data_IF_295185320636
#
_entry.id   IF_295185320636
#
_cell.length_a   1.000
_cell.length_b   1.000
_cell.length_c   1.000
_cell.angle_alpha   90.00
_cell.angle_beta   90.00
_cell.angle_gamma   90.00
#
_symmetry.space_group_name_H-M   'P 1'
#
loop_
_entity.id
_entity.type
_entity.pdbx_description
1 polymer ?
#
# COMPACT_ATOMS: atom_id res chain seq x y z
N UNK A 1 12.11 -35.33 23.44
CA UNK A 1 10.98 -34.16 22.95
C UNK A 1 11.21 -34.39 21.35
N UNK A 2 9.95 -34.59 21.14
CA UNK A 2 9.44 -34.51 19.20
C UNK A 2 8.88 -32.79 19.40
N UNK A 3 10.09 -32.38 18.51
CA UNK A 3 9.08 -30.93 18.30
C UNK A 3 8.70 -30.93 17.31
N UNK A 4 7.59 -30.21 17.55
CA UNK A 4 6.13 -30.03 16.99
C UNK A 4 6.58 -29.56 15.67
N UNK A 5 6.77 -30.27 14.82
CA UNK A 5 6.48 -30.05 13.18
C UNK A 5 6.22 -29.01 13.09
N UNK A 6 6.60 -27.48 13.27
CA UNK A 6 5.55 -26.06 12.69
C UNK A 6 4.58 -26.78 11.60
N UNK A 7 3.42 -26.78 11.91
CA UNK A 7 2.44 -27.31 10.50
C UNK A 7 2.26 -25.55 9.41
N UNK A 8 2.03 -25.71 8.50
CA UNK A 8 1.57 -24.49 7.58
C UNK A 8 0.81 -23.52 7.75
N UNK A 9 0.43 -22.47 7.67
CA UNK A 9 -0.30 -21.86 8.49
C UNK A 9 -0.88 -20.82 7.58
N UNK A 10 -2.41 -20.36 7.06
CA UNK A 10 -3.32 -19.33 6.27
C UNK A 10 -3.42 -17.87 7.40
N UNK A 11 -2.40 -16.62 6.83
CA UNK A 11 -3.06 -15.35 7.16
C UNK A 11 -4.11 -14.83 6.40
N UNK A 12 -4.94 -14.39 6.61
CA UNK A 12 -5.69 -13.02 6.00
C UNK A 12 -5.10 -11.70 6.36
N UNK A 13 -4.06 -11.23 5.00
CA UNK A 13 -3.94 -10.02 4.70
C UNK A 13 -5.27 -9.48 4.58
N UNK A 14 -5.24 -8.01 4.64
CA UNK A 14 -6.23 -6.36 4.56
C UNK A 14 -5.32 -5.42 4.40
N UNK A 15 -5.24 -5.09 3.63
CA UNK A 15 -4.25 -4.00 3.22
C UNK A 15 -5.89 -2.70 3.06
N UNK A 16 -6.22 -1.71 3.63
CA UNK A 16 -7.05 -0.59 3.99
C UNK A 16 -6.32 0.84 3.45
N UNK A 17 -7.09 1.23 2.23
CA UNK A 17 -6.19 2.71 1.73
C UNK A 17 -7.48 3.69 1.72
N UNK A 18 -7.32 4.93 1.47
CA UNK A 18 -8.44 5.94 0.98
C UNK A 18 -8.66 5.68 -0.19
N UNK A 19 -8.23 4.93 -1.58
CA UNK A 19 -8.79 5.11 -2.24
C UNK A 19 -9.47 3.37 -3.01
N UNK A 20 -8.59 2.27 -2.20
CA UNK A 20 -9.30 0.92 -2.58
C UNK A 20 -9.09 0.30 -1.24
N UNK A 21 -9.52 -1.18 -1.28
CA UNK A 21 -9.42 -1.85 -0.24
C UNK A 21 -8.89 -3.38 -0.83
N UNK A 22 -7.54 -4.26 -0.32
CA UNK A 22 -7.28 -5.63 -1.25
C UNK A 22 -7.27 -5.88 0.04
N UNK A 23 -7.54 -7.55 -0.58
CA UNK A 23 -7.07 -9.06 0.72
C UNK A 23 -6.82 -9.68 -0.17
N UNK A 24 -5.64 -10.95 0.24
CA UNK A 24 -5.25 -11.77 -0.01
C UNK A 24 -5.03 -12.97 1.26
N UNK A 25 -4.84 -14.02 0.49
CA UNK A 25 -4.55 -15.65 1.58
C UNK A 25 -3.13 -15.51 1.15
N UNK A 26 -2.35 -15.47 2.58
CA UNK A 26 -1.05 -16.01 2.87
C UNK A 26 -0.89 -17.15 3.10
N UNK A 27 -0.17 -17.78 2.51
CA UNK A 27 0.38 -19.33 3.07
C UNK A 27 1.79 -19.45 3.68
N UNK A 28 2.03 -19.55 4.75
CA UNK A 28 3.06 -19.52 4.91
C UNK A 28 3.90 -21.15 5.63
N UNK A 29 4.78 -21.45 5.20
CA UNK A 29 4.98 -22.69 5.77
C UNK A 29 6.50 -22.68 5.63
N UNK A 30 6.69 -23.62 6.95
CA UNK A 30 8.57 -23.48 7.31
C UNK A 30 9.26 -24.31 6.18
N UNK A 31 10.46 -23.32 5.75
CA UNK A 31 11.62 -23.38 4.97
C UNK A 31 10.99 -23.34 3.46
N UNK A 32 9.57 -22.66 3.19
CA UNK A 32 9.10 -21.98 1.52
C UNK A 32 9.15 -20.60 2.22
N UNK A 33 8.98 -20.28 1.00
CA UNK A 33 8.78 -18.56 0.29
C UNK A 33 7.15 -18.56 0.91
N UNK A 34 6.67 -17.33 1.39
CA UNK A 34 5.39 -16.80 1.80
C UNK A 34 4.90 -16.71 0.18
N UNK A 35 3.72 -16.72 -0.14
CA UNK A 35 2.98 -17.50 -0.78
C UNK A 35 1.38 -16.65 -1.05
N UNK A 36 1.19 -15.70 -1.96
CA UNK A 36 -0.28 -14.99 -2.08
C UNK A 36 -1.62 -16.12 -2.68
N UNK A 37 -2.59 -15.71 -2.43
CA UNK A 37 -3.66 -16.10 -2.97
C UNK A 37 -4.96 -15.59 -3.01
N UNK A 38 -5.35 -15.84 -3.61
CA UNK A 38 -7.15 -14.90 -3.91
C UNK A 38 -6.52 -13.59 -3.98
N UNK A 39 -5.70 -12.69 -3.96
CA UNK A 39 -5.57 -11.36 -4.27
C UNK A 39 -6.74 -10.76 -5.34
N UNK A 40 -7.32 -9.27 -4.66
CA UNK A 40 -8.35 -9.05 -4.94
C UNK A 40 -8.24 -7.62 -4.63
N UNK A 41 -8.35 -6.12 -5.21
CA UNK A 41 -9.09 -5.23 -4.98
C UNK A 41 -9.97 -4.58 -5.52
N UNK A 42 -10.69 -3.80 -4.18
CA UNK A 42 -12.02 -3.19 -4.06
C UNK A 42 -11.83 -1.48 -4.28
N UNK A 43 -11.80 -0.95 -5.78
CA UNK A 43 -11.75 0.40 -6.01
C UNK A 43 -12.83 0.95 -4.70
N UNK A 44 -12.71 1.86 -4.24
CA UNK A 44 -13.55 3.02 -3.37
C UNK A 44 -13.74 3.90 -4.32
N UNK A 45 -15.07 4.08 -4.73
CA UNK A 45 -15.93 5.32 -6.13
C UNK A 45 -15.17 6.68 -5.92
N UNK A 46 -15.02 7.05 -6.81
CA UNK A 46 -14.22 8.57 -7.13
C UNK A 46 -15.41 9.50 -6.79
N UNK A 47 -15.69 10.04 -5.81
CA UNK A 47 -16.58 11.19 -5.38
C UNK A 47 -16.43 12.77 -5.05
N UNK A 48 -16.90 13.17 -6.04
CA UNK A 48 -16.56 15.03 -6.13
C UNK A 48 -16.24 15.74 -5.00
N UNK A 49 -17.22 15.50 -4.09
CA UNK A 49 -16.90 15.67 -2.69
C UNK A 49 -17.09 14.69 -1.29
N UNK A 50 -16.36 14.86 -0.80
CA UNK A 50 -15.99 14.12 0.35
C UNK A 50 -15.62 14.37 1.90
N UNK A 51 -16.57 14.23 2.78
CA UNK A 51 -16.65 14.43 3.85
C UNK A 51 -15.80 13.17 4.66
N UNK A 52 -15.18 13.30 5.81
CA UNK A 52 -13.92 12.10 6.30
C UNK A 52 -14.93 10.82 6.74
N UNK A 53 -16.43 11.29 6.93
CA UNK A 53 -17.58 10.24 7.25
C UNK A 53 -17.63 9.25 5.99
N UNK A 54 -17.92 10.56 5.11
CA UNK A 54 -18.39 9.62 3.67
C UNK A 54 -17.13 8.34 3.29
N UNK A 55 -16.29 9.02 3.23
CA UNK A 55 -15.08 8.29 2.69
C UNK A 55 -14.65 6.93 3.76
N UNK A 56 -14.78 7.29 5.04
CA UNK A 56 -14.66 6.18 5.78
C UNK A 56 -15.81 5.46 5.64
N UNK A 57 -17.35 5.72 5.42
CA UNK A 57 -17.97 4.55 5.20
C UNK A 57 -17.98 4.11 3.86
N UNK A 58 -17.78 4.47 2.49
CA UNK A 58 -17.04 3.98 1.40
C UNK A 58 -16.30 2.77 2.01
N UNK A 59 -15.09 3.30 1.83
CA UNK A 59 -13.72 2.51 2.60
C UNK A 59 -14.50 0.72 3.02
N UNK A 60 -15.17 1.26 4.40
CA UNK A 60 -15.62 0.35 5.03
C UNK A 60 -16.45 -0.47 3.90
N UNK A 61 -17.28 -0.24 3.07
CA UNK A 61 -18.01 -1.24 2.11
C UNK A 61 -17.30 -2.16 1.45
N UNK A 62 -16.03 -1.03 0.74
CA UNK A 62 -15.00 -1.82 0.16
C UNK A 62 -14.76 -2.78 0.72
N UNK A 63 -13.85 -2.61 2.27
CA UNK A 63 -13.69 -3.90 3.16
C UNK A 63 -14.44 -4.93 3.32
N UNK A 64 -15.74 -4.51 3.54
CA UNK A 64 -16.12 -5.56 3.43
C UNK A 64 -16.58 -6.79 2.27
N UNK A 65 -16.46 -6.37 0.73
CA UNK A 65 -16.68 -6.87 0.34
C UNK A 65 -15.65 -7.64 -0.19
N UNK A 66 -14.09 -7.05 -0.02
CA UNK A 66 -13.08 -7.76 -0.27
C UNK A 66 -12.42 -8.98 0.75
N UNK A 67 -13.56 -8.73 2.20
CA UNK A 67 -13.47 -9.54 2.67
C UNK A 67 -14.55 -10.96 2.51
N UNK A 68 -15.23 -10.96 2.17
CA UNK A 68 -16.30 -11.60 1.46
C UNK A 68 -15.79 -12.36 0.47
N UNK A 69 -15.02 -11.85 -0.49
CA UNK A 69 -14.18 -12.61 -1.83
C UNK A 69 -13.14 -13.41 -1.15
N UNK A 70 -12.06 -13.02 -0.11
CA UNK A 70 -11.62 -13.67 0.33
C UNK A 70 -11.82 -15.08 1.56
N UNK A 71 -12.98 -15.14 1.72
CA UNK A 71 -13.91 -16.32 2.18
C UNK A 71 -14.53 -16.82 1.14
N UNK A 72 -14.84 -16.36 0.10
CA UNK A 72 -15.47 -17.31 -0.76
C UNK A 72 -14.28 -18.08 -1.33
N UNK A 73 -12.60 -17.26 -1.30
CA UNK A 73 -11.66 -17.92 -2.03
C UNK A 73 -11.35 -18.89 -1.11
N UNK A 74 -11.13 -18.60 0.18
CA UNK A 74 -10.55 -19.44 1.23
C UNK A 74 -11.48 -21.15 1.17
N UNK A 75 -12.81 -20.46 1.49
CA UNK A 75 -13.85 -21.92 0.97
C UNK A 75 -13.32 -23.12 -0.23
N UNK A 76 -12.91 -22.33 -1.10
CA UNK A 76 -12.95 -22.77 -2.49
C UNK A 76 -11.56 -23.63 -2.40
N UNK A 77 -10.55 -23.01 -1.83
CA UNK A 77 -9.03 -23.28 -2.23
C UNK A 77 -9.70 -24.73 -1.08
N UNK A 78 -10.13 -24.89 0.14
CA UNK A 78 -10.17 -25.87 1.14
C UNK A 78 -10.30 -27.61 0.64
N UNK A 79 -11.08 -27.26 -0.75
CA UNK A 79 -11.82 -28.51 -1.17
C UNK A 79 -10.73 -29.14 -2.33
N UNK A 80 -9.23 -28.14 -2.62
CA UNK A 80 -8.79 -28.71 -3.65
C UNK A 80 -7.30 -29.24 -2.95
N UNK A 81 -6.64 -30.16 -3.86
CA UNK A 81 -5.81 -30.72 -3.58
C UNK A 81 -4.22 -29.98 -3.26
N UNK A 82 -3.34 -29.34 -2.11
CA UNK A 82 -2.93 -28.92 -1.20
C UNK A 82 -3.63 -27.28 -0.84
N UNK A 83 -4.64 -28.14 -0.13
CA UNK A 83 -5.64 -26.88 0.19
C UNK A 83 -5.06 -26.20 1.30
N UNK A 84 -5.11 -24.66 1.65
CA UNK A 84 -4.90 -23.94 2.31
C UNK A 84 -5.37 -24.70 3.86
N UNK A 85 -4.59 -24.66 4.29
CA UNK A 85 -5.32 -24.86 6.58
C UNK A 85 -6.49 -23.18 6.35
N UNK A 86 -7.39 -23.74 7.18
CA UNK A 86 -8.06 -22.54 7.97
C UNK A 86 -7.40 -21.64 8.28
N UNK A 87 -8.09 -20.00 8.07
CA UNK A 87 -7.53 -18.82 8.49
C UNK A 87 -7.53 -18.83 9.66
N UNK A 88 -6.24 -19.10 10.32
CA UNK A 88 -5.67 -18.83 11.84
C UNK A 88 -5.16 -16.97 11.88
N UNK A 89 -5.20 -16.44 11.60
CA UNK A 89 -4.89 -14.94 12.15
C UNK A 89 -5.20 -13.85 10.31
N UNK A 90 -5.95 -12.78 11.36
CA UNK A 90 -5.83 -11.97 10.21
C UNK A 90 -4.77 -10.60 10.89
N UNK A 91 -4.20 -9.91 9.62
CA UNK A 91 -3.64 -8.75 9.60
C UNK A 91 -3.81 -7.67 8.94
N UNK A 92 -4.33 -6.82 9.52
CA UNK A 92 -4.90 -5.72 8.85
C UNK A 92 -3.49 -4.34 8.88
N UNK A 93 -3.26 -3.95 7.17
CA UNK A 93 -2.68 -2.74 6.97
C UNK A 93 -3.04 -1.44 7.04
N UNK A 94 -2.93 -0.69 7.21
CA UNK A 94 -3.56 0.95 7.38
C UNK A 94 -3.08 1.93 6.63
N UNK A 95 -3.56 2.64 5.99
CA UNK A 95 -2.63 3.35 5.35
C UNK A 95 -3.03 4.87 5.76
N UNK A 96 -2.19 6.06 5.51
CA UNK A 96 -2.93 7.21 6.09
C UNK A 96 -4.45 7.52 5.41
N UNK A 97 -4.92 8.14 5.87
CA UNK A 97 -4.88 9.23 6.85
C UNK A 97 -5.41 8.37 8.05
N UNK A 98 -5.56 6.75 8.10
CA UNK A 98 -6.53 5.79 9.50
C UNK A 98 -5.23 5.03 10.04
N UNK A 99 -4.21 4.92 9.50
CA UNK A 99 -2.66 4.45 10.05
C UNK A 99 -1.62 5.10 9.80
N UNK A 100 -0.82 6.04 10.45
CA UNK A 100 0.37 6.82 10.32
C UNK A 100 1.37 6.02 11.26
N UNK A 101 2.79 6.43 11.10
CA UNK A 101 3.93 6.13 11.46
C UNK A 101 3.95 7.44 13.33
N UNK A 102 3.98 6.92 14.20
CA UNK A 102 4.57 7.86 15.55
C UNK A 102 5.88 7.90 15.82
N UNK A 103 6.80 8.78 15.16
CA UNK A 103 8.01 8.15 15.53
C UNK A 103 8.36 8.70 16.72
N UNK A 104 7.50 9.39 17.75
CA UNK A 104 8.00 9.72 19.25
C UNK A 104 7.82 8.16 20.18
N UNK A 105 6.35 7.68 19.18
CA UNK A 105 6.56 6.41 20.23
C UNK A 105 6.77 5.33 19.38
N UNK A 106 7.77 5.52 18.56
CA UNK A 106 7.74 4.15 17.83
C UNK A 106 6.82 3.05 17.59
N UNK A 107 6.02 3.28 17.48
CA UNK A 107 4.96 2.73 16.67
C UNK A 107 3.59 3.16 16.28
N UNK A 108 2.71 2.71 15.05
CA UNK A 108 1.57 3.43 14.88
C UNK A 108 0.66 3.91 14.89
N UNK A 109 -0.33 4.84 14.97
CA UNK A 109 -1.19 5.97 15.79
C UNK A 109 -2.32 5.25 14.49
N UNK A 110 -3.78 5.04 15.64
CA UNK A 110 -5.01 4.25 14.61
C UNK A 110 -6.02 5.10 14.99
N UNK A 111 -6.73 6.00 13.81
CA UNK A 111 -7.88 6.17 13.93
C UNK A 111 -8.81 4.99 13.82
N UNK A 112 -9.87 5.31 14.42
CA UNK A 112 -10.85 4.08 14.97
C UNK A 112 -11.92 4.57 13.72
N UNK A 113 -12.01 4.26 12.83
CA UNK A 113 -12.72 4.70 11.58
C UNK A 113 -13.66 3.68 11.67
N UNK A 114 -13.67 2.51 11.58
CA UNK A 114 -13.92 1.14 11.18
C UNK A 114 -14.99 0.30 12.04
N UNK A 115 -16.21 0.83 12.35
CA UNK A 115 -16.72 -0.07 13.40
C UNK A 115 -17.12 -1.34 13.19
N UNK A 116 -17.64 -1.93 11.98
CA UNK A 116 -18.25 -3.17 11.78
C UNK A 116 -17.17 -3.60 11.14
N UNK A 117 -15.74 -3.35 11.19
CA UNK A 117 -14.65 -4.41 10.16
C UNK A 117 -14.89 -5.84 10.98
N UNK A 118 -14.52 -5.52 12.47
CA UNK A 118 -14.18 -6.66 13.45
C UNK A 118 -15.53 -7.59 13.30
N UNK A 119 -16.82 -6.89 13.66
CA UNK A 119 -17.55 -7.80 13.93
C UNK A 119 -18.16 -8.88 12.34
N UNK A 120 -17.32 -8.35 11.37
CA UNK A 120 -17.63 -8.71 9.67
C UNK A 120 -16.33 -9.80 9.86
N UNK A 121 -14.93 -9.58 10.58
CA UNK A 121 -13.92 -10.58 10.27
C UNK A 121 -14.52 -11.69 10.95
N UNK A 122 -15.37 -11.47 12.17
CA UNK A 122 -15.57 -12.55 12.64
C UNK A 122 -16.51 -13.55 12.38
N UNK A 123 -17.66 -12.72 11.81
CA UNK A 123 -18.90 -13.49 10.93
C UNK A 123 -18.22 -14.73 10.34
N UNK A 124 -17.16 -14.02 9.09
CA UNK A 124 -17.03 -15.12 8.14
C UNK A 124 -15.50 -15.90 8.32
N UNK A 125 -14.59 -15.60 9.52
CA UNK A 125 -13.86 -16.42 9.88
C UNK A 125 -13.57 -16.79 11.01
N UNK A 126 -14.39 -16.45 11.78
CA UNK A 126 -14.76 -16.75 13.69
C UNK A 126 -13.88 -16.07 13.94
N UNK A 127 -13.44 -16.83 15.22
CA UNK A 127 -12.49 -15.51 16.35
C UNK A 127 -11.53 -15.66 16.45
N UNK A 128 -11.04 -15.34 15.29
CA UNK A 128 -9.25 -15.63 14.93
C UNK A 128 -8.60 -14.34 15.28
N UNK A 129 -7.38 -14.42 16.00
CA UNK A 129 -6.28 -13.17 16.44
C UNK A 129 -6.05 -12.13 15.19
N UNK A 130 -6.20 -11.03 15.76
CA UNK A 130 -6.54 -10.17 14.75
C UNK A 130 -4.93 -8.75 15.63
N UNK A 131 -4.31 -8.46 14.19
CA UNK A 131 -3.47 -7.48 14.49
C UNK A 131 -3.17 -6.40 13.59
N UNK A 132 -2.81 -5.08 13.89
CA UNK A 132 -3.51 -3.60 12.96
C UNK A 132 -1.54 -3.30 12.86
N UNK A 133 -1.12 -3.07 11.20
CA UNK A 133 0.19 -2.47 11.24
C UNK A 133 -0.17 -1.36 10.30
N UNK A 134 0.69 0.02 10.16
CA UNK A 134 0.72 0.31 9.31
C UNK A 134 1.44 0.10 8.03
N UNK A 135 0.72 0.93 7.31
CA UNK A 135 0.76 0.65 5.53
C UNK A 135 2.32 0.69 5.39
N UNK A 136 3.21 1.65 5.83
CA UNK A 136 4.49 2.19 5.77
C UNK A 136 5.56 1.51 6.22
N UNK A 137 4.98 0.58 7.66
CA UNK A 137 5.85 -0.51 7.96
C UNK A 137 6.27 -1.44 6.97
N UNK A 138 5.29 -1.82 6.27
CA UNK A 138 5.44 -2.81 5.09
C UNK A 138 6.08 -2.16 4.17
N UNK A 139 5.37 -1.02 3.53
CA UNK A 139 6.77 -0.45 2.86
C UNK A 139 8.08 -0.02 2.93
N UNK A 140 8.16 0.21 3.60
CA UNK A 140 9.32 0.31 4.31
C UNK A 140 10.41 -0.91 4.43
N UNK A 141 10.12 -2.01 5.14
CA UNK A 141 10.43 -3.39 4.89
C UNK A 141 10.67 -3.49 3.50
N UNK A 142 9.98 -3.47 2.68
CA UNK A 142 9.78 -3.80 1.19
C UNK A 142 10.58 -3.35 0.57
N UNK A 143 10.91 -1.86 0.67
CA UNK A 143 11.81 -1.16 0.27
C UNK A 143 13.60 -1.42 0.54
N UNK A 144 13.48 -1.81 1.50
CA UNK A 144 14.84 -2.44 2.81
C UNK A 144 14.98 -3.41 1.96
N UNK A 145 14.47 -4.62 1.69
CA UNK A 145 14.55 -6.08 1.30
C UNK A 145 14.72 -5.85 -0.62
N UNK A 146 13.94 -5.22 -1.50
CA UNK A 146 14.32 -4.87 -2.22
C UNK A 146 15.65 -4.07 -2.85
N UNK A 147 16.13 -2.99 -2.14
CA UNK A 147 17.14 -2.31 -2.35
C UNK A 147 18.23 -1.84 -0.65
N UNK A 148 18.26 -2.74 -0.77
CA UNK A 148 19.52 -2.98 0.79
C UNK A 148 20.75 -1.82 0.54
N UNK A 149 20.93 -1.61 -0.22
CA UNK A 149 22.00 -0.62 -0.30
C UNK A 149 22.06 0.79 -0.28
N UNK A 150 19.97 1.29 -0.12
CA UNK A 150 19.67 3.05 -0.21
C UNK A 150 19.82 3.01 1.25
N UNK A 151 20.75 3.82 1.71
CA UNK A 151 21.16 4.32 2.67
C UNK A 151 20.11 5.22 3.32
N UNK A 152 19.65 6.00 2.10
CA UNK A 152 18.74 7.60 2.08
C UNK A 152 18.17 7.57 0.99
N UNK A 153 16.78 7.39 1.58
CA UNK A 153 15.83 7.44 0.31
C UNK A 153 14.39 8.39 0.69
N UNK A 154 13.72 9.04 0.02
CA UNK A 154 12.47 9.09 0.38
C UNK A 154 11.57 7.89 -0.18
N UNK A 155 10.42 7.40 0.77
CA UNK A 155 9.61 6.66 0.26
C UNK A 155 8.02 7.49 0.08
N UNK A 156 7.63 7.44 -1.40
CA UNK A 156 5.94 8.47 -1.45
C UNK A 156 5.38 7.26 -2.14
N UNK A 157 4.36 6.97 -0.83
CA UNK A 157 2.95 6.36 -0.88
C UNK A 157 1.81 6.96 -1.63
N UNK A 158 1.47 6.63 -2.84
CA UNK A 158 0.13 7.55 -3.43
C UNK A 158 -0.95 6.75 -3.12
N UNK A 159 -1.42 6.82 -2.23
CA UNK A 159 -3.17 6.71 -2.19
C UNK A 159 -4.44 7.13 -2.85
N UNK A 160 -5.56 6.85 -2.25
CA UNK A 160 -6.83 7.51 -3.27
C UNK A 160 -6.49 9.26 -3.11
N UNK A 161 -6.92 9.77 -1.88
CA UNK A 161 -6.80 11.19 -1.52
C UNK A 161 -5.64 11.52 -1.20
N UNK A 162 -4.76 10.85 -0.31
CA UNK A 162 -3.65 11.08 0.38
C UNK A 162 -2.15 10.71 -0.31
N UNK A 163 -0.97 11.58 -0.03
CA UNK A 163 0.04 10.90 -0.34
C UNK A 163 0.77 10.89 1.06
N UNK A 164 1.41 9.31 1.25
CA UNK A 164 2.35 9.48 2.49
C UNK A 164 3.85 9.74 2.07
N UNK A 165 5.08 10.81 2.65
CA UNK A 165 5.74 10.62 2.57
C UNK A 165 7.03 10.56 3.57
N UNK A 166 7.69 9.26 3.68
CA UNK A 166 8.81 8.78 4.53
C UNK A 166 10.33 9.00 4.41
N UNK A 167 10.84 9.60 5.08
CA UNK A 167 12.21 9.66 4.97
C UNK A 167 13.15 8.90 5.77
N UNK A 168 14.07 8.07 4.66
CA UNK A 168 14.59 7.26 5.75
C UNK A 168 15.89 7.49 5.68
N UNK A 169 16.50 7.06 6.75
CA UNK A 169 18.16 7.40 6.87
C UNK A 169 19.09 5.76 8.11
N UNK A 170 19.70 5.39 7.23
CA UNK A 170 20.19 3.93 7.67
C UNK A 170 18.85 3.50 7.99
N UNK A 171 18.53 3.19 6.88
CA UNK A 171 17.05 1.92 7.18
C UNK A 171 16.34 2.31 7.82
N UNK A 172 15.67 3.86 8.96
CA UNK A 172 14.96 3.86 9.43
C UNK A 172 14.04 5.14 9.57
N UNK A 173 12.86 4.97 9.30
CA UNK A 173 12.14 6.00 9.53
C UNK A 173 12.66 7.33 10.44
N UNK A 174 13.25 8.13 9.58
CA UNK A 174 13.67 9.88 10.49
C UNK A 174 12.45 10.61 10.49
N UNK A 175 11.82 10.46 9.12
CA UNK A 175 10.50 11.85 9.11
C UNK A 175 9.41 11.14 8.61
N UNK A 176 8.12 11.85 8.63
CA UNK A 176 7.51 11.90 8.26
C UNK A 176 6.29 12.53 7.59
N UNK A 177 5.64 13.01 6.27
CA UNK A 177 4.55 13.73 6.32
C UNK A 177 3.37 13.29 4.98
N UNK A 178 2.45 14.30 5.24
CA UNK A 178 1.14 13.77 4.42
C UNK A 178 1.23 14.87 3.56
N UNK A 179 0.74 14.56 2.11
CA UNK A 179 0.38 15.85 0.70
C UNK A 179 -1.27 15.43 0.59
N UNK A 180 -1.94 16.18 0.92
CA UNK A 180 -3.68 15.91 0.45
C UNK A 180 -4.06 16.02 -0.84
N UNK A 181 -3.39 15.08 -1.36
CA UNK A 181 -3.24 14.81 -3.09
C UNK A 181 -2.79 13.42 -3.13
N UNK A 182 -3.27 12.68 -3.76
CA UNK A 182 -3.45 11.10 -4.34
C UNK A 182 -3.67 10.90 -5.78
N UNK A 183 -4.36 9.69 -5.71
CA UNK A 183 -4.68 9.39 -7.28
C UNK A 183 -6.35 9.73 -7.43
N UNK A 184 -7.45 9.90 -6.65
CA UNK A 184 -7.84 10.34 -6.86
C UNK A 184 -8.48 11.57 -7.36
N UNK A 185 -7.40 13.01 -6.93
CA UNK A 185 -7.00 14.40 -6.82
C UNK A 185 -7.27 14.13 -8.57
N UNK A 186 -5.70 13.65 -8.61
CA UNK A 186 -5.31 13.63 -10.36
C UNK A 186 -6.46 13.16 -11.75
N UNK A 187 -7.34 12.04 -11.11
CA UNK A 187 -8.65 11.59 -11.98
C UNK A 187 -9.74 12.14 -11.97
N UNK A 188 -10.12 13.47 -10.63
CA UNK A 188 -10.57 14.50 -11.03
C UNK A 188 -9.92 15.57 -11.51
N UNK A 189 -8.77 15.93 -11.60
CA UNK A 189 -8.41 16.89 -12.57
C UNK A 189 -8.50 15.89 -14.05
N UNK A 190 -8.10 15.07 -14.11
CA UNK A 190 -8.32 14.83 -15.55
C UNK A 190 -9.68 14.63 -16.29
N UNK A 191 -10.73 14.31 -15.25
CA UNK A 191 -12.19 14.03 -15.80
C UNK A 191 -12.75 15.90 -15.95
N UNK A 192 -11.98 16.44 -15.05
CA UNK A 192 -12.60 18.16 -15.71
C UNK A 192 -12.06 18.55 -16.72
N UNK A 193 -10.98 18.49 -17.01
CA UNK A 193 -10.27 19.31 -18.11
C UNK A 193 -10.23 18.58 -19.12
N UNK A 194 -11.05 17.06 -19.33
CA UNK A 194 -11.23 16.66 -20.78
C UNK A 194 -12.45 16.25 -20.47
N UNK A 195 -13.28 16.79 -19.84
CA UNK A 195 -14.92 15.99 -19.84
C UNK A 195 -14.86 14.14 -20.04
N UNK A 196 -13.94 13.57 -19.55
CA UNK A 196 -13.88 12.29 -19.58
C UNK A 196 -14.10 11.65 -18.49
N UNK A 197 -14.84 10.26 -18.80
CA UNK A 197 -15.41 9.53 -17.26
C UNK A 197 -14.02 8.96 -16.33
N UNK A 198 -14.28 8.08 -15.02
CA UNK A 198 -13.03 8.08 -14.70
C UNK A 198 -12.32 6.78 -15.23
N UNK A 199 -12.98 5.85 -16.47
CA UNK A 199 -12.26 5.04 -17.06
C UNK A 199 -11.17 5.28 -17.72
N UNK A 200 -11.58 6.72 -18.84
CA UNK A 200 -11.06 7.12 -19.72
C UNK A 200 -9.59 7.65 -19.20
N UNK A 201 -9.91 8.30 -17.73
CA UNK A 201 -8.89 9.13 -17.28
C UNK A 201 -8.02 7.89 -16.56
N UNK A 202 -8.37 6.99 -16.21
CA UNK A 202 -7.45 5.75 -15.82
C UNK A 202 -6.94 5.44 -17.09
N UNK A 203 -7.17 5.27 -18.19
CA UNK A 203 -6.85 4.63 -19.34
C UNK A 203 -5.78 5.83 -20.05
N UNK A 204 -5.96 7.09 -19.96
CA UNK A 204 -5.30 8.25 -20.03
C UNK A 204 -3.81 8.14 -19.41
N UNK A 205 -3.88 7.76 -18.02
CA UNK A 205 -2.75 7.91 -17.33
C UNK A 205 -1.91 6.43 -17.34
N UNK A 206 -2.57 5.45 -18.19
CA UNK A 206 -1.87 4.05 -18.38
C UNK A 206 -1.06 4.53 -19.43
N UNK A 207 -1.93 4.97 -20.84
CA UNK A 207 -0.95 4.82 -21.53
C UNK A 207 0.19 6.15 -22.10
N UNK A 208 0.03 7.02 -20.71
CA UNK A 208 0.94 8.41 -20.72
C UNK A 208 0.83 9.52 -21.59
N UNK A 209 -0.05 9.19 -21.64
CA UNK A 209 -0.94 10.53 -22.16
C UNK A 209 -0.06 11.97 -22.23
N UNK A 210 0.14 12.50 -23.29
CA UNK A 210 0.82 13.85 -22.58
C UNK A 210 -0.21 14.86 -23.09
N UNK A 211 -1.23 14.40 -22.65
CA UNK A 211 -2.14 15.83 -22.51
C UNK A 211 -2.45 17.02 -22.08
N UNK A 212 -3.09 18.02 -22.40
CA UNK A 212 -2.55 19.20 -20.73
C UNK A 212 -3.46 18.48 -20.02
N UNK A 213 -4.60 17.80 -20.10
CA UNK A 213 -5.16 17.98 -18.63
C UNK A 213 -4.28 17.07 -18.32
N UNK A 214 -3.27 15.78 -18.73
CA UNK A 214 -2.29 15.03 -17.77
C UNK A 214 -0.77 15.96 -17.32
N UNK A 215 -0.63 16.93 -18.10
CA UNK A 215 0.36 17.91 -17.91
C UNK A 215 0.05 18.81 -16.60
N UNK A 216 -1.30 19.51 -16.48
CA UNK A 216 -1.58 20.17 -15.34
C UNK A 216 -1.93 19.57 -13.59
N UNK A 217 -2.42 18.41 -13.99
CA UNK A 217 -2.67 17.06 -13.19
C UNK A 217 -1.26 16.97 -12.32
N UNK A 218 -0.24 16.57 -13.38
CA UNK A 218 1.06 16.33 -12.72
C UNK A 218 1.43 17.27 -11.89
N UNK A 219 1.91 19.13 -12.70
CA UNK A 219 2.05 19.63 -12.40
C UNK A 219 1.39 20.37 -10.55
N UNK A 220 0.58 20.24 -10.50
CA UNK A 220 -0.62 19.79 -9.60
C UNK A 220 0.01 19.21 -8.94
N UNK A 221 0.20 17.57 -8.73
CA UNK A 221 0.76 16.87 -8.10
C UNK A 221 2.06 16.60 -7.42
N UNK A 222 2.99 17.17 -8.37
CA UNK A 222 4.15 17.78 -8.00
C UNK A 222 4.74 18.91 -7.31
N UNK A 223 3.31 19.86 -7.28
CA UNK A 223 3.76 21.20 -6.48
C UNK A 223 3.24 20.51 -4.64
N UNK A 224 2.10 19.88 -4.78
CA UNK A 224 1.72 19.62 -3.53
C UNK A 224 2.97 18.90 -3.04
N UNK A 225 3.30 17.25 -3.52
CA UNK A 225 4.70 16.57 -3.17
C UNK A 225 5.85 17.54 -2.53
N UNK A 226 6.11 18.66 -3.47
CA UNK A 226 7.66 19.54 -3.32
C UNK A 226 6.99 20.59 -1.88
N UNK A 227 5.87 20.58 -1.90
CA UNK A 227 5.53 21.27 -0.80
C UNK A 227 5.55 20.52 0.79
N UNK A 228 5.45 19.36 0.83
CA UNK A 228 4.76 18.60 1.75
C UNK A 228 6.54 17.76 1.94
N UNK A 229 6.94 17.78 0.80
CA UNK A 229 8.74 17.48 1.22
C UNK A 229 9.46 18.58 1.38
N UNK A 230 9.21 19.82 1.22
CA UNK A 230 10.19 20.97 2.09
C UNK A 230 9.58 21.06 3.56
N UNK A 231 8.82 21.01 3.89
CA UNK A 231 8.69 20.80 5.24
C UNK A 231 9.06 19.53 5.89
N UNK A 232 9.64 18.07 5.50
CA UNK A 232 9.69 17.23 5.80
C UNK A 232 11.71 17.40 6.13
N UNK A 233 12.42 18.64 4.87
CA UNK A 233 13.66 18.19 4.87
C UNK A 233 14.42 19.41 5.37
N UNK A 234 13.74 20.51 5.63
CA UNK A 234 13.61 21.96 6.08
C UNK A 234 14.46 22.68 4.83
N UNK A 235 13.90 22.21 3.22
CA UNK A 235 14.60 22.41 2.06
C UNK A 235 15.71 21.96 1.28
N UNK A 236 16.42 20.60 1.72
CA UNK A 236 16.96 19.94 0.69
C UNK A 236 17.08 18.72 1.28
N UNK A 237 16.66 17.58 0.41
CA UNK A 237 16.06 16.21 0.33
C UNK A 237 17.47 15.63 -0.49
N UNK A 238 18.04 14.35 0.58
CA UNK A 238 19.07 13.81 -0.38
C UNK A 238 18.57 12.35 -0.57
N UNK A 239 19.41 11.65 -1.62
CA UNK A 239 19.01 10.36 -1.74
C UNK A 239 17.82 9.98 -3.22
N UNK A 240 17.25 8.72 -3.45
CA UNK A 240 16.42 8.17 -3.91
C UNK A 240 15.54 8.25 -3.84
N UNK A 241 14.22 8.79 -4.71
CA UNK A 241 13.12 8.77 -4.74
C UNK A 241 12.13 7.69 -5.13
N UNK A 242 11.61 6.67 -3.97
CA UNK A 242 10.50 5.83 -4.31
C UNK A 242 9.23 5.86 -4.39
N UNK A 243 8.69 5.02 -5.20
CA UNK A 243 7.01 5.52 -5.45
C UNK A 243 6.20 4.49 -5.64
N UNK A 244 5.32 4.36 -4.55
CA UNK A 244 4.25 3.60 -4.39
C UNK A 244 3.27 3.59 -4.36
N UNK A 245 2.47 2.84 -5.40
CA UNK A 245 1.09 3.17 -6.28
C UNK A 245 0.33 1.76 -6.92
N UNK A 246 -0.55 2.11 -6.28
CA UNK A 246 -1.45 0.83 -7.73
C UNK A 246 -0.81 1.05 -9.22
N UNK A 247 -0.59 0.09 -9.45
CA UNK A 247 -0.70 -0.46 -11.14
C UNK A 247 -1.71 0.06 -11.75
N UNK A 248 -1.98 0.67 -12.88
CA UNK A 248 -0.63 1.38 -13.79
C UNK A 248 0.10 2.74 -13.09
N UNK A 249 -1.26 3.43 -12.26
CA UNK A 249 -0.51 4.49 -12.01
C UNK A 249 0.85 5.30 -11.37
N UNK A 250 1.67 3.86 -10.74
CA UNK A 250 3.10 4.12 -10.40
C UNK A 250 4.35 4.89 -11.12
N UNK A 251 3.99 4.19 -12.32
CA UNK A 251 4.90 4.75 -13.24
C UNK A 251 4.16 6.53 -14.04
N UNK A 252 3.65 6.54 -14.05
CA UNK A 252 2.62 7.73 -14.27
C UNK A 252 3.63 8.81 -13.24
N UNK A 253 2.96 8.37 -11.81
CA UNK A 253 3.65 9.36 -10.63
C UNK A 253 5.20 9.49 -10.86
N UNK A 254 5.82 8.14 -11.10
CA UNK A 254 7.52 8.30 -10.90
C UNK A 254 7.74 9.59 -11.58
N UNK A 255 7.10 9.19 -13.27
CA UNK A 255 7.57 10.42 -14.23
C UNK A 255 7.14 11.56 -14.10
N UNK A 256 5.90 12.17 -13.29
CA UNK A 256 5.49 13.60 -12.77
C UNK A 256 6.27 14.49 -11.79
N UNK A 257 6.79 13.12 -11.42
CA UNK A 257 7.88 13.28 -10.76
C UNK A 257 9.31 13.95 -10.89
N UNK A 258 9.89 13.22 -12.04
CA UNK A 258 11.45 13.21 -12.07
C UNK A 258 11.41 14.68 -13.33
N UNK A 259 10.64 15.52 -13.24
CA UNK A 259 10.67 16.77 -14.07
C UNK A 259 11.71 17.45 -13.14
N UNK A 260 12.10 18.23 -14.10
CA UNK A 260 13.01 19.99 -13.31
C UNK A 260 12.89 20.37 -12.51
N UNK A 261 11.02 21.02 -11.98
CA UNK A 261 10.51 21.46 -10.85
C UNK A 261 11.15 20.78 -9.61
N UNK A 262 12.22 19.35 -9.87
CA UNK A 262 11.98 18.42 -8.09
C UNK A 262 14.14 18.87 -7.94
N UNK A 263 14.73 19.48 -8.97
CA UNK A 263 16.09 19.47 -9.18
C UNK A 263 15.90 20.81 -7.93
N UNK A 264 15.25 21.54 -7.51
CA UNK A 264 15.54 22.05 -6.35
C UNK A 264 15.20 21.62 -5.01
N UNK A 265 14.66 20.35 -5.27
CA UNK A 265 14.37 19.97 -3.52
C UNK A 265 15.91 18.71 -3.59
N UNK A 266 16.72 18.65 -4.65
CA UNK A 266 17.26 17.42 -4.65
C UNK A 266 18.68 18.50 -5.65
N UNK A 267 19.59 19.14 -5.16
CA UNK A 267 20.26 19.59 -5.97
C UNK A 267 21.48 18.53 -6.05
N UNK A 268 21.76 17.66 -5.02
CA UNK A 268 22.93 16.64 -5.60
C UNK A 268 22.60 15.37 -6.54
N UNK A 269 21.47 16.01 -7.03
CA UNK A 269 20.69 14.59 -8.29
C UNK A 269 19.98 13.49 -7.19
N UNK A 270 19.17 13.23 -7.65
CA UNK A 270 18.45 12.15 -7.36
C UNK A 270 17.59 11.30 -8.33
N UNK A 271 17.23 10.07 -7.97
CA UNK A 271 16.31 9.09 -8.97
C UNK A 271 15.01 8.65 -8.88
N UNK A 272 13.41 8.97 -9.47
CA UNK A 272 12.44 8.76 -8.87
C UNK A 272 12.48 7.75 -9.70
N UNK A 273 11.86 6.57 -9.00
CA UNK A 273 11.80 5.12 -9.14
C UNK A 273 10.33 4.54 -9.26
N UNK A 274 9.45 4.07 -9.56
CA UNK A 274 8.27 3.57 -9.40
C UNK A 274 8.58 2.21 -9.16
N UNK A 275 8.07 1.87 -7.49
CA UNK A 275 8.15 0.03 -6.73
C UNK A 275 7.55 -0.62 -7.90
N UNK A 276 7.85 -1.51 -8.15
CA UNK A 276 7.30 -2.53 -9.25
C UNK A 276 6.83 -3.98 -8.55
N UNK A 277 6.05 -4.83 -8.31
CA UNK A 277 6.04 -5.65 -8.30
C UNK A 277 7.28 -7.33 -8.86
N UNK A 278 7.74 -6.83 -9.75
CA UNK A 278 8.87 -7.39 -10.01
C UNK A 278 9.98 -7.48 -8.99
N UNK A 279 10.10 -6.40 -8.46
CA UNK A 279 11.31 -6.23 -7.11
C UNK A 279 10.99 -7.19 -5.80
N UNK A 280 9.72 -7.46 -5.83
CA UNK A 280 9.43 -8.25 -4.83
C UNK A 280 9.05 -9.65 -4.99
N UNK A 281 8.86 -9.72 -6.32
CA UNK A 281 8.73 -11.45 -6.85
C UNK A 281 9.83 -12.68 -6.04
N UNK A 282 10.87 -12.23 -6.20
CA UNK A 282 11.96 -12.92 -5.38
C UNK A 282 11.77 -13.60 -3.77
N UNK A 283 11.10 -12.80 -3.17
CA UNK A 283 10.29 -12.72 -2.02
C UNK A 283 9.27 -13.30 -1.66
N UNK A 284 8.31 -13.14 -2.33
CA UNK A 284 7.11 -13.44 -2.12
C UNK A 284 6.49 -14.23 -3.42
N UNK A 285 5.93 -15.54 -3.30
CA UNK A 285 5.53 -16.53 -4.46
C UNK A 285 3.91 -15.86 -4.56
N UNK A 286 3.37 -15.63 -6.14
CA UNK A 286 2.01 -14.98 -6.14
C UNK A 286 1.91 -15.92 -7.53
N UNK A 287 0.28 -16.10 -8.05
CA UNK A 287 -0.66 -16.22 -9.44
C UNK A 287 -0.95 -15.20 -9.10
N UNK A 288 -0.62 -15.02 -10.86
CA UNK A 288 -1.86 -14.11 -11.64
C UNK A 288 -1.03 -12.54 -11.64
N UNK A 289 -1.60 -11.43 -11.41
CA UNK A 289 -0.63 -10.16 -11.89
C UNK A 289 -0.59 -9.70 -10.08
N UNK A 290 0.27 -9.69 -9.56
CA UNK A 290 0.56 -9.21 -8.26
C UNK A 290 0.39 -7.54 -7.98
N UNK A 291 -0.35 -7.71 -6.68
CA UNK A 291 -0.30 -6.58 -6.63
C UNK A 291 0.80 -6.01 -5.74
N UNK A 292 1.91 -4.72 -5.96
CA UNK A 292 2.61 -4.84 -4.93
C UNK A 292 2.46 -4.07 -3.73
N UNK A 293 1.27 -3.66 -2.93
CA UNK A 293 1.21 -3.37 -2.00
C UNK A 293 0.63 -5.08 -1.13
N UNK A 294 -0.22 -6.06 -1.62
CA UNK A 294 -0.33 -7.01 -1.33
C UNK A 294 1.03 -8.03 -0.98
N UNK A 295 2.16 -7.86 -2.17
CA UNK A 295 3.27 -8.29 -1.91
C UNK A 295 4.24 -7.47 -0.20
N UNK A 296 4.66 -6.20 -0.39
CA UNK A 296 4.99 -5.78 0.90
C UNK A 296 4.32 -6.22 2.27
N UNK A 297 2.97 -6.06 2.11
CA UNK A 297 2.66 -6.81 3.42
C UNK A 297 2.66 -8.16 3.28
N UNK A 298 2.64 -9.02 2.79
CA UNK A 298 2.72 -10.50 2.82
C UNK A 298 4.34 -10.66 3.47
N UNK A 299 5.28 -9.56 2.58
CA UNK A 299 6.66 -9.79 2.97
C UNK A 299 7.11 -9.35 4.41
N UNK A 300 6.28 -8.30 4.71
CA UNK A 300 6.18 -7.96 6.03
C UNK A 300 5.70 -8.77 7.18
N UNK A 301 4.61 -9.65 7.12
CA UNK A 301 3.89 -10.35 7.61
C UNK A 301 4.49 -11.58 7.72
N UNK A 302 4.91 -12.24 7.03
CA UNK A 302 6.76 -13.36 7.01
C UNK A 302 7.22 -13.17 8.12
N UNK A 303 7.88 -12.02 8.16
CA UNK A 303 9.21 -11.72 8.96
C UNK A 303 8.94 -11.60 10.52
N UNK A 304 7.38 -10.41 10.71
CA UNK A 304 7.20 -10.32 11.88
C UNK A 304 6.70 -11.65 12.51
N UNK A 305 5.75 -12.37 11.96
CA UNK A 305 5.82 -13.98 12.51
C UNK A 305 6.78 -15.36 12.39
N UNK A 306 8.14 -14.92 12.05
CA UNK A 306 9.14 -15.51 11.93
C UNK A 306 9.58 -15.16 13.25
N UNK A 307 9.80 -13.75 13.70
CA UNK A 307 10.46 -13.07 14.78
C UNK A 307 9.72 -13.23 16.17
N UNK A 308 8.59 -13.49 16.06
CA UNK A 308 7.47 -13.37 17.08
C UNK A 308 7.54 -14.99 17.58
N UNK A 309 7.87 -16.21 16.71
CA UNK A 309 7.91 -17.34 17.58
C UNK A 309 9.71 -17.78 18.50
N UNK A 310 10.36 -16.63 18.23
CA UNK A 310 11.77 -16.91 18.77
C UNK A 310 11.46 -16.63 19.95
N UNK A 311 10.91 -15.61 20.82
CA UNK A 311 10.45 -15.48 22.08
C UNK A 311 9.91 -16.51 22.98
#
# INVERSE_FOLDING_TARGET
MFGKKSSAQTVLILDIENGSVASALLKLAPGEAPRLFGEARIAVPLMDTRSAHSLARAVEHAASESLLHASEVAARLRHHAGALPPVSKVVIFMAAPWGVPNLAQGRPDFTPAFQELAPRIRSLFGDVPTSLHAHASAAVHGLRAAYPHEERALLLSVNGEVSELLMLEDARVVGHATAPVGLGTVLRTLKSHAGQSEHEARSAMRLGAQTEAGQAAAAHFAGEFKHAARELFGGQASGNVFVLAHEPASEWFARSLSHRSLAELFPQGGTVRAMRPGHLAPFVAHHGTPDTHLLLDALYTSASLAHGRGN
#
